data_IF_472965748770
#
_entry.id   IF_472965748770
#
_cell.length_a   1.000
_cell.length_b   1.000
_cell.length_c   1.000
_cell.angle_alpha   90.00
_cell.angle_beta   90.00
_cell.angle_gamma   90.00
#
_symmetry.space_group_name_H-M   'P 1'
#
loop_
_entity.id
_entity.type
_entity.pdbx_description
1 polymer ?
#
# COMPACT_ATOMS: atom_id res chain seq x y z
N UNK A 1 -43.45 -26.48 -16.90
CA UNK A 1 -41.79 -27.01 -17.09
C UNK A 1 -40.80 -26.12 -15.99
N UNK A 2 -40.55 -26.56 -15.03
CA UNK A 2 -39.48 -25.86 -14.25
C UNK A 2 -38.31 -25.71 -14.90
N UNK A 3 -37.75 -24.72 -15.19
CA UNK A 3 -36.44 -24.77 -15.44
C UNK A 3 -35.39 -23.61 -14.33
N UNK A 4 -34.73 -24.63 -13.50
CA UNK A 4 -34.11 -24.31 -12.37
C UNK A 4 -32.70 -23.92 -12.83
N UNK A 5 -32.94 -22.54 -12.96
CA UNK A 5 -31.40 -21.63 -13.68
C UNK A 5 -30.18 -22.23 -12.37
N UNK A 6 -29.82 -23.29 -12.60
CA UNK A 6 -28.59 -23.16 -11.82
C UNK A 6 -27.59 -22.02 -11.54
N UNK A 7 -28.00 -21.30 -10.08
CA UNK A 7 -26.92 -20.31 -9.73
C UNK A 7 -25.80 -20.88 -9.76
N UNK A 8 -24.84 -20.80 -10.32
CA UNK A 8 -23.38 -21.32 -10.70
C UNK A 8 -22.87 -20.10 -9.09
N UNK A 9 -22.62 -21.14 -7.87
CA UNK A 9 -22.17 -20.61 -7.13
C UNK A 9 -20.54 -20.05 -7.15
N UNK A 10 -20.60 -18.60 -7.57
CA UNK A 10 -19.06 -18.18 -7.96
C UNK A 10 -17.98 -18.64 -6.97
N UNK A 11 -16.53 -19.46 -7.46
CA UNK A 11 -15.28 -19.97 -6.72
C UNK A 11 -15.39 -19.40 -5.08
N UNK A 12 -15.66 -20.23 -4.29
CA UNK A 12 -15.42 -19.94 -2.59
C UNK A 12 -13.55 -19.34 -2.43
N UNK A 13 -13.67 -18.01 -2.34
CA UNK A 13 -12.40 -17.43 -2.66
C UNK A 13 -11.82 -17.99 -1.63
N UNK A 14 -10.96 -18.67 -1.33
CA UNK A 14 -9.33 -19.46 -0.16
C UNK A 14 -8.89 -17.93 0.62
N UNK A 15 -8.81 -18.21 1.87
CA UNK A 15 -8.38 -16.41 2.36
C UNK A 15 -7.38 -16.67 2.27
N UNK A 16 -6.33 -17.74 1.60
CA UNK A 16 -4.70 -17.91 1.64
C UNK A 16 -4.63 -16.41 0.28
N UNK A 17 -5.41 -16.35 -0.52
CA UNK A 17 -5.87 -15.56 -1.95
C UNK A 17 -5.76 -13.92 -0.99
N UNK A 18 -6.56 -13.48 -0.31
CA UNK A 18 -6.80 -12.48 0.47
C UNK A 18 -5.59 -12.16 1.27
N UNK A 19 -4.76 -12.76 1.70
CA UNK A 19 -3.91 -12.97 2.68
C UNK A 19 -2.58 -12.42 1.94
N UNK A 20 -2.66 -13.12 1.06
CA UNK A 20 -1.16 -12.76 -0.05
C UNK A 20 -1.62 -11.27 -0.35
N UNK A 21 -2.36 -10.63 -0.98
CA UNK A 21 -2.75 -9.70 -1.63
C UNK A 21 -2.34 -8.37 -0.75
N UNK A 22 -3.31 -8.72 0.53
CA UNK A 22 -2.90 -8.07 1.69
C UNK A 22 -1.42 -7.20 2.11
N UNK A 23 -0.72 -8.31 2.21
CA UNK A 23 0.78 -8.93 2.31
C UNK A 23 1.48 -7.90 1.40
N UNK A 24 1.23 -8.33 0.24
CA UNK A 24 1.70 -7.35 -0.95
C UNK A 24 1.67 -6.14 -0.68
N UNK A 25 0.19 -5.73 -0.87
CA UNK A 25 -0.28 -4.04 -0.77
C UNK A 25 0.93 -3.22 0.52
N UNK A 26 0.58 -3.91 1.87
CA UNK A 26 1.94 -4.00 2.91
C UNK A 26 3.38 -3.89 3.09
N UNK A 27 4.10 -4.52 2.03
CA UNK A 27 5.13 -5.43 1.62
C UNK A 27 5.39 -4.27 0.42
N UNK A 28 6.23 -2.78 0.80
CA UNK A 28 7.04 -2.29 -0.58
C UNK A 28 8.11 -2.26 -0.76
N UNK A 29 8.83 -1.11 -1.78
CA UNK A 29 10.33 -1.35 -1.54
C UNK A 29 11.13 -0.79 -0.05
N UNK A 30 9.82 -0.25 1.10
CA UNK A 30 10.51 0.73 2.13
C UNK A 30 10.91 -0.11 3.27
N UNK A 31 10.67 -1.49 3.01
CA UNK A 31 11.51 -2.38 3.71
C UNK A 31 12.99 -2.58 3.20
N UNK A 32 13.30 -2.26 2.39
CA UNK A 32 14.95 -1.79 2.01
C UNK A 32 15.35 -0.75 3.18
N UNK A 33 14.89 0.10 3.68
CA UNK A 33 15.18 1.38 4.29
C UNK A 33 14.92 1.14 5.64
N UNK A 34 14.55 0.04 6.08
CA UNK A 34 14.02 -0.06 7.13
C UNK A 34 15.05 -0.37 8.26
N UNK A 35 16.56 -1.03 7.79
CA UNK A 35 17.96 -1.25 8.67
C UNK A 35 18.38 0.15 8.91
N UNK A 36 18.33 1.19 8.22
CA UNK A 36 18.86 2.66 8.27
C UNK A 36 17.85 2.70 9.62
N UNK A 37 16.61 2.53 9.43
CA UNK A 37 15.30 3.36 10.37
C UNK A 37 16.03 2.78 11.70
N UNK A 38 16.38 1.60 12.01
CA UNK A 38 16.92 0.96 13.07
C UNK A 38 17.83 1.35 13.51
N UNK A 39 18.65 1.70 12.47
CA UNK A 39 20.07 2.65 13.48
C UNK A 39 19.70 4.29 13.83
N UNK A 40 18.71 4.21 13.01
CA UNK A 40 18.55 5.81 13.44
C UNK A 40 17.87 6.06 15.22
N UNK A 41 16.71 4.80 14.92
CA UNK A 41 16.06 4.80 15.95
C UNK A 41 16.53 4.14 17.61
N UNK A 42 17.39 3.19 16.76
CA UNK A 42 17.85 2.39 17.56
C UNK A 42 17.32 0.89 18.18
N UNK A 43 18.34 -0.30 18.37
CA UNK A 43 17.59 -1.24 18.24
C UNK A 43 15.75 -1.95 18.67
N UNK A 44 16.69 -1.32 20.05
CA UNK A 44 15.52 -2.00 20.89
C UNK A 44 14.15 -0.88 20.89
N UNK A 45 14.45 0.47 20.25
CA UNK A 45 13.66 1.37 20.64
C UNK A 45 12.73 1.10 19.17
N UNK A 46 13.25 0.43 17.63
CA UNK A 46 13.14 0.32 16.43
C UNK A 46 12.07 -0.65 16.67
N UNK A 47 12.51 -1.84 17.83
CA UNK A 47 11.75 -3.49 17.18
C UNK A 47 10.28 -3.23 17.98
N UNK A 48 10.49 -1.81 19.26
CA UNK A 48 9.50 -1.65 20.18
C UNK A 48 8.17 -0.69 19.18
N UNK A 49 8.63 -0.20 18.35
CA UNK A 49 8.19 1.29 17.48
C UNK A 49 7.71 0.49 15.94
N UNK A 50 8.10 -0.51 15.90
CA UNK A 50 7.90 -1.32 14.77
C UNK A 50 6.35 -2.02 15.04
N UNK A 51 6.48 -2.78 16.00
CA UNK A 51 5.15 -3.78 16.74
C UNK A 51 4.11 -2.85 16.96
N UNK A 52 4.27 -1.28 17.53
CA UNK A 52 3.36 -0.44 17.79
C UNK A 52 2.61 -0.09 16.90
N UNK A 53 3.50 0.21 15.72
CA UNK A 53 3.14 1.13 14.39
C UNK A 53 2.45 0.05 14.06
N UNK A 54 2.48 -1.54 13.55
CA UNK A 54 1.78 -2.99 12.73
C UNK A 54 0.47 -2.66 13.39
N UNK A 55 0.43 -2.86 15.22
CA UNK A 55 -0.74 -3.12 16.10
C UNK A 55 -1.78 -1.76 15.59
N UNK A 56 -1.24 -0.15 15.33
CA UNK A 56 -1.90 0.94 15.10
C UNK A 56 -2.28 1.00 13.34
N UNK A 57 -1.61 0.09 12.50
CA UNK A 57 -1.98 -0.13 11.38
C UNK A 57 -3.21 -1.27 11.07
N UNK A 58 -2.99 -2.28 11.96
CA UNK A 58 -3.79 -3.46 12.13
C UNK A 58 -5.60 -3.16 12.03
N UNK A 59 -5.68 -2.07 13.12
CA UNK A 59 -6.30 -1.02 13.87
C UNK A 59 -7.27 -0.53 13.07
N UNK A 60 -6.27 0.33 12.21
CA UNK A 60 -6.76 1.32 11.55
C UNK A 60 -7.12 0.30 10.23
N UNK A 61 -7.26 -0.56 9.69
CA UNK A 61 -7.04 -1.22 8.59
C UNK A 61 -8.48 -1.97 9.30
N UNK A 62 -8.81 -2.38 10.10
CA UNK A 62 -9.76 -2.75 10.47
C UNK A 62 -11.20 -2.02 10.39
N UNK A 63 -10.68 -0.61 11.31
CA UNK A 63 -11.66 0.61 11.24
C UNK A 63 -12.31 1.05 9.90
N UNK A 64 -11.36 1.16 8.49
CA UNK A 64 -11.54 1.39 7.32
C UNK A 64 -12.65 0.15 6.93
N UNK A 65 -12.44 -1.16 6.97
CA UNK A 65 -13.06 -1.93 6.35
C UNK A 65 -14.70 -2.46 7.08
N UNK A 66 -14.70 -1.76 8.32
CA UNK A 66 -15.90 -1.87 8.97
C UNK A 66 -16.42 -0.76 8.83
N UNK A 67 -16.07 0.16 8.23
CA UNK A 67 -16.65 1.63 7.90
C UNK A 67 -17.17 1.19 6.43
N UNK A 68 -16.79 0.79 5.54
CA UNK A 68 -16.66 0.38 3.87
C UNK A 68 -18.11 -0.26 4.17
N UNK A 69 -17.97 -1.65 5.04
CA UNK A 69 -19.21 -2.23 4.68
C UNK A 69 -20.44 -1.66 5.49
N UNK A 70 -20.41 -0.73 6.22
CA UNK A 70 -21.51 -0.25 6.95
C UNK A 70 -21.99 1.13 5.71
N UNK A 71 -21.18 1.54 5.26
CA UNK A 71 -21.32 2.33 3.45
C UNK A 71 -22.19 1.37 2.37
N UNK A 72 -21.18 0.52 2.36
CA UNK A 72 -21.70 -0.91 1.42
C UNK A 72 -23.33 -1.20 1.18
N UNK A 73 -23.55 -1.49 2.82
CA UNK A 73 -25.09 -1.93 3.82
C UNK A 73 -25.77 -0.48 2.87
N UNK A 74 -25.81 0.79 3.31
CA UNK A 74 -26.37 1.66 3.34
C UNK A 74 -27.14 1.82 2.13
N UNK A 75 -25.98 1.59 1.18
CA UNK A 75 -25.79 1.85 -0.25
C UNK A 75 -27.03 1.05 -0.69
N UNK A 76 -26.78 -0.61 -0.54
CA UNK A 76 -27.55 -1.77 -0.96
C UNK A 76 -28.97 -1.35 -0.37
N UNK A 77 -29.60 -0.89 1.00
CA UNK A 77 -30.85 -0.50 1.20
C UNK A 77 -31.26 0.49 0.35
N UNK A 78 -30.49 1.36 0.14
CA UNK A 78 -31.31 2.68 -0.46
C UNK A 78 -31.56 2.31 -2.35
N UNK A 79 -30.45 1.25 -3.06
CA UNK A 79 -29.96 1.27 -3.85
C UNK A 79 -31.34 0.97 -4.92
N UNK A 80 -32.94 0.97 -4.03
CA UNK A 80 -34.09 1.31 -5.11
C UNK A 80 -34.57 2.49 -5.46
N UNK A 81 -33.49 3.66 -5.58
CA UNK A 81 -34.11 4.49 -5.86
C UNK A 81 -32.42 5.50 -5.81
N UNK A 82 -32.38 5.55 -7.04
CA UNK A 82 -31.51 6.81 -7.97
C UNK A 82 -31.02 7.52 -7.29
N UNK A 83 -30.24 7.98 -6.01
CA UNK A 83 -29.25 8.56 -5.43
C UNK A 83 -27.79 9.00 -5.05
N UNK A 84 -27.15 9.51 -6.13
CA UNK A 84 -25.72 9.68 -5.84
C UNK A 84 -24.81 9.54 -4.86
N UNK A 85 -24.03 8.69 -4.23
CA UNK A 85 -22.89 8.38 -3.14
C UNK A 85 -22.98 9.85 -2.05
N UNK A 86 -23.12 11.00 -2.97
CA UNK A 86 -21.87 12.07 -2.45
C UNK A 86 -23.43 13.22 -2.13
N UNK A 87 -24.78 12.74 -2.23
CA UNK A 87 -25.67 13.37 -1.90
C UNK A 87 -26.42 12.54 -0.35
N UNK A 88 -25.62 11.27 -0.14
CA UNK A 88 -26.08 10.66 0.97
C UNK A 88 -25.20 11.23 2.15
N UNK A 89 -24.00 11.07 1.96
CA UNK A 89 -23.20 11.94 3.31
C UNK A 89 -23.79 12.74 3.45
N UNK A 90 -24.42 13.78 2.04
CA UNK A 90 -24.88 15.25 2.84
C UNK A 90 -25.87 15.03 3.18
N UNK A 91 -26.63 14.42 3.54
CA UNK A 91 -28.00 14.24 3.97
C UNK A 91 -27.80 13.40 5.42
N UNK A 92 -26.58 12.84 5.58
CA UNK A 92 -26.72 11.80 7.39
C UNK A 92 -26.83 12.96 8.55
N UNK A 93 -26.46 14.36 8.23
CA UNK A 93 -26.12 15.32 9.38
C UNK A 93 -26.49 16.42 9.02
N UNK A 94 -27.61 16.97 9.19
CA UNK A 94 -28.57 18.20 9.19
C UNK A 94 -28.18 19.39 10.21
N UNK A 95 -26.91 19.77 10.46
CA UNK A 95 -26.91 21.24 10.88
C UNK A 95 -26.12 22.30 10.16
N UNK A 96 -26.07 23.34 9.59
CA UNK A 96 -25.25 24.35 8.41
C UNK A 96 -23.98 24.55 9.30
N UNK A 97 -23.79 24.48 10.79
CA UNK A 97 -22.59 24.09 11.29
C UNK A 97 -21.59 22.90 11.04
N UNK A 98 -22.51 21.99 10.95
CA UNK A 98 -21.19 20.41 10.14
C UNK A 98 -21.32 20.72 9.33
N UNK A 99 -21.65 21.13 8.01
CA UNK A 99 -21.24 21.29 7.00
C UNK A 99 -20.07 21.90 6.27
N UNK A 100 -19.58 23.10 7.13
CA UNK A 100 -18.05 23.25 7.33
C UNK A 100 -17.38 22.18 7.91
N UNK A 101 -17.45 21.94 9.34
CA UNK A 101 -16.71 20.96 10.04
C UNK A 101 -16.46 19.40 9.16
N UNK A 102 -17.55 19.23 8.27
CA UNK A 102 -17.05 17.81 7.19
C UNK A 102 -16.58 18.26 6.20
N UNK A 103 -16.78 19.52 5.63
CA UNK A 103 -15.59 19.76 4.76
C UNK A 103 -14.25 19.70 5.42
N UNK A 104 -14.12 20.59 6.62
CA UNK A 104 -12.84 20.74 6.74
C UNK A 104 -12.56 19.34 7.36
N UNK A 105 -13.09 18.48 7.98
CA UNK A 105 -12.32 17.06 8.01
C UNK A 105 -12.33 16.36 6.84
N UNK A 106 -12.91 16.36 5.63
CA UNK A 106 -12.75 16.10 4.63
C UNK A 106 -11.08 16.94 3.51
N UNK A 107 -11.09 17.93 4.04
CA UNK A 107 -10.06 18.75 3.14
C UNK A 107 -8.87 17.64 4.54
N UNK A 108 -8.77 17.72 5.49
CA UNK A 108 -7.82 17.21 6.19
C UNK A 108 -7.24 15.35 6.01
N UNK A 109 -8.41 15.44 5.74
CA UNK A 109 -8.35 13.16 5.18
C UNK A 109 -7.42 14.00 3.78
N UNK A 110 -7.74 14.62 3.21
CA UNK A 110 -7.47 14.61 1.61
C UNK A 110 -5.87 15.51 1.56
N UNK A 111 -5.47 16.21 2.11
CA UNK A 111 -4.77 16.18 2.39
C UNK A 111 -3.71 15.33 2.95
N UNK A 112 -3.75 14.32 3.85
CA UNK A 112 -3.08 13.53 4.56
C UNK A 112 -2.90 13.01 3.69
N UNK A 113 -3.83 12.07 2.60
CA UNK A 113 -3.86 11.43 1.85
C UNK A 113 -2.55 11.73 0.56
N UNK A 114 -2.80 12.80 0.11
CA UNK A 114 -2.15 13.35 -0.93
C UNK A 114 -0.16 13.91 -0.05
N UNK A 115 -0.59 14.02 1.36
CA UNK A 115 1.01 14.51 1.42
C UNK A 115 1.70 12.77 1.87
N UNK A 116 0.94 11.94 2.45
CA UNK A 116 1.15 10.44 2.06
C UNK A 116 1.99 10.21 0.71
N UNK A 117 1.15 10.33 0.22
CA UNK A 117 1.59 10.16 -1.62
C UNK A 117 2.55 10.77 -1.94
N UNK A 118 2.70 12.23 -1.63
CA UNK A 118 4.10 12.68 -2.50
C UNK A 118 5.42 12.35 -1.36
N UNK A 119 5.19 11.93 0.01
CA UNK A 119 6.19 11.09 0.32
C UNK A 119 6.58 9.54 -0.03
N UNK A 120 5.59 8.79 -0.30
CA UNK A 120 5.53 7.68 -0.99
C UNK A 120 6.62 7.98 -2.07
N UNK A 121 5.95 9.15 -3.02
CA UNK A 121 6.57 9.12 -4.40
C UNK A 121 8.05 9.66 -4.61
N UNK A 122 8.98 10.37 -3.47
CA UNK A 122 9.77 10.87 -3.27
C UNK A 122 10.78 9.92 -2.31
N UNK A 123 9.80 9.25 -1.44
CA UNK A 123 10.69 8.01 -1.10
C UNK A 123 11.35 7.33 -2.25
N UNK A 124 10.48 7.02 -3.32
CA UNK A 124 10.80 5.52 -4.34
C UNK A 124 11.49 6.56 -5.27
N UNK A 125 11.86 7.74 -5.35
CA UNK A 125 12.84 8.36 -6.40
C UNK A 125 13.98 8.14 -6.44
N UNK A 126 14.28 8.57 -5.03
CA UNK A 126 15.66 8.38 -4.15
C UNK A 126 15.93 7.31 -4.32
N UNK A 127 15.30 6.18 -3.90
CA UNK A 127 15.39 4.53 -4.53
C UNK A 127 16.27 4.23 -5.81
N UNK A 128 15.21 4.75 -6.53
CA UNK A 128 15.15 4.46 -8.03
C UNK A 128 16.62 4.94 -8.26
N UNK A 129 17.02 6.76 -7.99
CA UNK A 129 18.50 6.94 -8.47
C UNK A 129 19.22 6.36 -7.31
N UNK A 130 19.59 5.97 -6.28
CA UNK A 130 21.02 6.11 -5.63
C UNK A 130 20.86 4.29 -6.19
N UNK A 131 19.66 3.56 -6.70
CA UNK A 131 20.07 1.70 -7.33
C UNK A 131 20.68 2.19 -8.91
N UNK A 132 20.17 3.37 -9.89
CA UNK A 132 20.28 3.37 -11.32
C UNK A 132 21.87 4.20 -10.83
N UNK A 133 22.26 4.66 -9.81
CA UNK A 133 24.27 5.00 -10.18
C UNK A 133 24.69 4.13 -9.55
N UNK A 134 24.68 2.96 -8.77
CA UNK A 134 25.14 1.89 -8.24
C UNK A 134 25.14 0.87 -9.68
N UNK A 135 24.17 1.00 -10.32
CA UNK A 135 24.18 0.03 -11.23
C UNK A 135 25.06 0.59 -12.57
N UNK A 136 24.97 2.05 -12.54
CA UNK A 136 25.87 2.62 -13.94
C UNK A 136 27.46 2.77 -13.71
N UNK A 137 27.84 2.82 -12.27
CA UNK A 137 29.17 2.97 -11.97
C UNK A 137 29.61 1.53 -12.03
N UNK A 138 28.98 0.46 -11.98
CA UNK A 138 29.78 -0.85 -12.03
C UNK A 138 29.78 -1.50 -13.40
N UNK A 139 28.59 -0.35 -14.59
CA UNK A 139 28.82 -1.57 -15.66
C UNK A 139 29.38 -0.64 -17.04
N UNK A 140 29.45 0.68 -16.34
CA UNK A 140 30.13 2.16 -17.61
C UNK A 140 31.66 2.39 -16.89
N UNK A 141 32.00 2.35 -15.35
CA UNK A 141 33.05 2.88 -14.64
C UNK A 141 32.92 4.28 -14.79
N UNK A 142 31.82 4.85 -15.27
CA UNK A 142 32.21 6.60 -15.11
C UNK A 142 31.50 7.14 -13.47
N UNK A 143 32.31 8.31 -13.05
CA UNK A 143 32.45 8.32 -12.08
C UNK A 143 30.97 9.46 -11.97
N UNK A 144 29.94 9.18 -12.37
CA UNK A 144 29.15 10.58 -12.44
C UNK A 144 28.76 10.95 -11.08
N UNK A 145 28.76 12.10 -11.13
CA UNK A 145 28.15 13.18 -9.49
C UNK A 145 26.50 12.34 -9.78
N UNK A 146 26.56 12.08 -8.08
CA UNK A 146 25.25 12.38 -7.77
C UNK A 146 24.09 12.94 -8.25
N UNK A 147 24.34 14.35 -8.03
CA UNK A 147 23.65 15.05 -8.33
C UNK A 147 23.11 15.80 -9.83
N UNK A 148 23.80 14.94 -10.70
CA UNK A 148 23.67 14.95 -11.93
C UNK A 148 22.64 13.77 -12.29
N UNK A 149 22.84 12.98 -12.04
CA UNK A 149 22.34 11.74 -12.35
C UNK A 149 20.60 12.02 -11.02
N UNK A 150 20.66 12.61 -10.30
CA UNK A 150 19.41 13.23 -9.80
C UNK A 150 18.59 14.16 -10.69
N UNK A 151 19.47 15.20 -11.08
CA UNK A 151 18.42 16.32 -11.91
C UNK A 151 18.19 15.78 -13.36
N UNK A 152 19.11 14.63 -13.82
CA UNK A 152 18.83 13.81 -15.11
C UNK A 152 17.83 13.06 -15.22
N UNK A 153 17.74 12.35 -14.37
CA UNK A 153 16.58 11.07 -13.97
C UNK A 153 15.16 12.32 -13.46
N UNK A 154 15.35 13.15 -12.63
CA UNK A 154 13.85 13.63 -12.17
C UNK A 154 13.15 13.77 -13.39
N UNK A 155 13.39 14.89 -14.34
CA UNK A 155 12.21 15.22 -15.75
C UNK A 155 11.65 13.79 -16.23
N UNK A 156 12.70 12.92 -16.25
CA UNK A 156 11.69 11.63 -16.90
C UNK A 156 10.88 11.41 -15.76
N UNK A 157 11.42 11.07 -14.38
CA UNK A 157 10.40 10.69 -13.50
C UNK A 157 9.15 11.85 -13.25
N UNK A 158 9.09 13.48 -13.19
CA UNK A 158 7.80 13.88 -13.83
C UNK A 158 7.19 13.94 -14.92
N UNK A 159 8.04 13.52 -15.80
CA UNK A 159 7.51 12.83 -17.18
C UNK A 159 6.11 12.04 -16.53
N UNK A 160 6.76 10.71 -16.33
CA UNK A 160 5.86 9.75 -15.68
C UNK A 160 5.37 10.07 -14.78
N UNK A 161 4.87 10.77 -14.09
CA UNK A 161 4.17 11.20 -12.90
C UNK A 161 3.05 11.83 -13.33
N UNK A 162 3.45 12.95 -14.80
CA UNK A 162 2.34 13.63 -15.45
C UNK A 162 1.47 12.84 -16.73
N UNK A 163 1.83 11.33 -16.89
CA UNK A 163 0.81 10.59 -17.74
C UNK A 163 -0.02 10.36 -17.38
N UNK A 164 -1.39 10.83 -17.10
CA UNK A 164 -2.35 10.85 -17.08
C UNK A 164 -2.84 9.27 -17.75
N UNK A 165 -2.61 8.87 -18.38
CA UNK A 165 -3.13 7.93 -19.38
C UNK A 165 -2.94 6.74 -18.71
N UNK A 166 -3.90 5.85 -17.67
CA UNK A 166 -3.84 4.65 -17.12
C UNK A 166 -3.26 3.41 -18.04
N UNK A 167 -3.40 3.76 -19.35
CA UNK A 167 -3.31 2.81 -20.01
C UNK A 167 -1.83 2.95 -20.61
N UNK A 168 -1.03 3.78 -20.71
CA UNK A 168 0.28 4.05 -21.13
C UNK A 168 1.32 3.33 -19.61
N UNK A 169 0.68 3.88 -18.40
CA UNK A 169 1.10 3.30 -17.35
C UNK A 169 0.97 2.08 -17.50
N UNK A 170 0.15 1.28 -17.33
CA UNK A 170 -0.03 -0.09 -17.56
C UNK A 170 0.75 -0.53 -18.29
N UNK A 171 1.21 -0.41 -19.96
CA UNK A 171 1.68 -0.75 -20.86
C UNK A 171 3.18 -0.71 -20.10
N UNK A 172 3.98 0.26 -19.31
CA UNK A 172 5.10 -0.05 -18.70
C UNK A 172 4.92 -0.92 -17.26
N UNK A 173 3.86 -0.47 -16.91
CA UNK A 173 3.57 -1.44 -16.27
C UNK A 173 3.50 -3.37 -16.65
N UNK A 174 3.60 -3.36 -17.78
CA UNK A 174 3.11 -5.13 -18.52
C UNK A 174 5.03 -5.35 -18.84
N UNK A 175 5.52 -4.75 -18.57
CA UNK A 175 6.70 -5.43 -18.51
C UNK A 175 7.40 -5.87 -17.26
N UNK A 176 6.81 -5.14 -15.90
CA UNK A 176 6.23 -5.74 -14.85
C UNK A 176 4.90 -6.84 -14.30
N UNK A 177 4.24 -6.66 -15.91
CA UNK A 177 2.92 -7.62 -15.58
C UNK A 177 3.11 -9.13 -15.53
N UNK A 178 4.04 -10.05 -15.44
CA UNK A 178 4.23 -11.57 -15.20
C UNK A 178 4.59 -11.07 -13.15
N UNK A 179 4.52 -10.03 -12.96
CA UNK A 179 4.33 -10.22 -11.19
C UNK A 179 2.91 -9.21 -10.85
N UNK A 180 2.62 -8.25 -11.80
CA UNK A 180 1.40 -7.82 -11.69
C UNK A 180 0.38 -8.79 -12.22
N UNK A 181 -0.03 -9.57 -13.00
CA UNK A 181 -1.09 -10.37 -13.06
C UNK A 181 -1.25 -11.28 -12.23
N UNK A 182 0.09 -11.60 -11.31
CA UNK A 182 -0.76 -12.56 -9.82
C UNK A 182 -1.13 -11.49 -9.22
N UNK A 183 -1.45 -9.81 -9.19
CA UNK A 183 -2.01 -8.88 -8.25
C UNK A 183 -3.67 -8.88 -8.82
N UNK A 184 -3.24 -8.56 -10.34
CA UNK A 184 -4.41 -8.22 -10.83
C UNK A 184 -5.97 -9.79 -11.27
N UNK A 185 -5.51 -10.49 -11.22
CA UNK A 185 -6.13 -11.64 -10.75
C UNK A 185 -6.80 -11.86 -9.36
N UNK A 186 -5.78 -11.38 -8.41
CA UNK A 186 -6.05 -10.87 -7.01
C UNK A 186 -7.26 -9.92 -7.10
N UNK A 187 -7.15 -8.20 -7.89
CA UNK A 187 -8.08 -7.79 -7.80
C UNK A 187 -9.45 -7.32 -8.32
N UNK A 188 -9.25 -7.98 -9.33
CA UNK A 188 -10.74 -8.54 -10.32
C UNK A 188 -11.49 -9.22 -9.41
N UNK A 189 -10.59 -10.12 -8.30
CA UNK A 189 -11.33 -10.87 -7.60
C UNK A 189 -12.21 -10.09 -6.47
N UNK A 190 -11.35 -9.13 -5.87
CA UNK A 190 -11.37 -8.26 -4.54
C UNK A 190 -12.88 -7.53 -5.39
N UNK A 191 -12.68 -6.61 -6.61
CA UNK A 191 -13.64 -5.74 -6.82
C UNK A 191 -15.28 -6.14 -7.35
N UNK A 192 -14.73 -7.94 -7.51
CA UNK A 192 -15.87 -8.81 -7.57
C UNK A 192 -16.62 -9.21 -6.05
N UNK A 193 -15.75 -9.11 -4.87
CA UNK A 193 -16.20 -9.20 -3.72
C UNK A 193 -16.99 -8.44 -2.75
N UNK A 194 -17.09 -6.86 -3.31
CA UNK A 194 -17.91 -5.95 -2.75
C UNK A 194 -19.26 -6.12 -3.18
N UNK A 195 -19.55 -7.02 -4.62
CA UNK A 195 -21.08 -7.63 -5.14
C UNK A 195 -21.34 -8.34 -4.20
N UNK A 196 -20.99 -9.03 -3.75
CA UNK A 196 -21.15 -10.92 -3.36
C UNK A 196 -20.73 -11.29 -1.97
N UNK A 197 -20.11 -10.72 -1.12
CA UNK A 197 -19.63 -11.65 0.11
C UNK A 197 -21.08 -11.52 1.31
N UNK A 198 -21.28 -12.81 1.90
CA UNK A 198 -22.53 -13.11 2.30
C UNK A 198 -22.33 -12.92 3.74
N UNK A 199 -20.73 -13.28 4.80
CA UNK A 199 -20.53 -13.28 5.47
C UNK A 199 -19.28 -12.57 5.77
N UNK A 200 -19.27 -11.06 6.59
CA UNK A 200 -18.02 -10.44 6.93
C UNK A 200 -17.39 -10.46 7.65
N UNK A 201 -17.95 -11.28 8.21
CA UNK A 201 -17.57 -11.78 10.17
C UNK A 201 -15.66 -12.17 10.17
N UNK A 202 -15.76 -13.15 9.29
CA UNK A 202 -14.42 -13.89 9.11
C UNK A 202 -13.14 -13.16 9.10
N UNK A 203 -13.39 -12.08 8.16
CA UNK A 203 -12.39 -11.23 7.97
C UNK A 203 -12.33 -10.00 9.10
N UNK A 204 -12.59 -10.02 10.10
CA UNK A 204 -12.20 -9.07 10.87
C UNK A 204 -12.16 -9.39 12.11
N UNK A 205 -12.32 -10.83 12.70
CA UNK A 205 -11.80 -11.28 13.68
C UNK A 205 -10.15 -10.90 14.21
N UNK A 206 -9.63 -11.03 15.30
CA UNK A 206 -8.62 -11.07 15.77
C UNK A 206 -7.39 -11.85 15.00
N UNK A 207 -8.32 -13.09 14.69
CA UNK A 207 -7.60 -14.24 13.64
C UNK A 207 -8.50 -14.19 12.26
N UNK A 208 -9.04 -12.88 11.89
CA UNK A 208 -9.46 -13.00 10.48
C UNK A 208 -7.99 -12.28 9.93
N UNK A 209 -8.05 -12.57 8.33
CA UNK A 209 -7.36 -12.18 7.56
C UNK A 209 -6.47 -11.08 7.62
N UNK A 210 -7.08 -10.00 7.82
CA UNK A 210 -6.62 -7.96 7.78
C UNK A 210 -5.33 -8.51 9.15
N UNK A 211 -5.89 -8.90 10.38
CA UNK A 211 -4.94 -9.25 11.45
C UNK A 211 -3.71 -9.88 11.23
N UNK A 212 -4.02 -11.42 11.14
CA UNK A 212 -3.14 -12.39 10.54
C UNK A 212 -2.02 -11.56 9.85
N UNK A 213 -2.36 -10.83 8.24
CA UNK A 213 -1.37 -10.64 7.45
C UNK A 213 -0.74 -9.04 8.21
N UNK A 214 -1.70 -8.35 9.11
CA UNK A 214 -0.94 -7.20 9.45
C UNK A 214 0.33 -7.23 10.43
N UNK A 215 0.31 -8.45 11.29
CA UNK A 215 1.00 -9.07 12.36
C UNK A 215 2.29 -10.03 11.65
N UNK A 216 1.82 -11.06 10.88
CA UNK A 216 2.97 -10.95 9.73
C UNK A 216 4.03 -10.02 9.23
N UNK A 217 3.16 -8.92 8.70
CA UNK A 217 3.90 -8.24 7.93
C UNK A 217 4.57 -7.44 8.87
N UNK A 218 4.76 -6.82 10.29
CA UNK A 218 5.10 -6.18 11.58
C UNK A 218 6.19 -7.09 11.92
N UNK A 219 6.37 -8.70 11.66
CA UNK A 219 7.18 -9.48 12.46
C UNK A 219 8.14 -9.36 10.93
N UNK A 220 7.69 -9.31 9.79
CA UNK A 220 8.80 -9.88 8.76
C UNK A 220 9.45 -7.86 8.79
N UNK A 221 8.91 -6.97 9.02
CA UNK A 221 9.90 -5.50 9.56
C UNK A 221 10.48 -5.64 10.18
N UNK A 222 10.31 -5.90 11.43
CA UNK A 222 11.00 -6.14 12.80
C UNK A 222 12.24 -6.98 12.25
N UNK A 223 12.19 -8.24 11.95
CA UNK A 223 13.53 -8.84 11.24
C UNK A 223 13.99 -8.58 10.36
N UNK A 224 13.69 -7.76 9.29
CA UNK A 224 14.56 -7.09 8.63
C UNK A 224 15.37 -6.44 8.95
N UNK A 225 14.98 -5.21 9.46
CA UNK A 225 15.30 -4.44 10.15
C UNK A 225 16.09 -4.75 11.40
N UNK A 226 16.38 -5.52 12.29
CA UNK A 226 16.88 -6.13 12.90
C UNK A 226 17.97 -6.60 12.44
N UNK A 227 17.65 -7.46 11.51
CA UNK A 227 18.86 -8.26 11.15
C UNK A 227 19.95 -7.00 10.28
N UNK A 228 19.40 -6.80 9.60
CA UNK A 228 20.19 -5.25 8.75
C UNK A 228 20.84 -4.64 9.39
N UNK A 229 20.25 -4.05 10.47
CA UNK A 229 21.26 -3.22 11.19
C UNK A 229 22.12 -4.53 12.31
N UNK A 230 21.83 -5.52 12.66
CA UNK A 230 23.03 -6.48 12.85
C UNK A 230 24.17 -6.90 12.21
N UNK A 231 23.96 -7.01 10.68
CA UNK A 231 24.62 -7.29 9.66
C UNK A 231 25.89 -6.53 9.26
N UNK A 232 25.28 -5.18 9.26
CA UNK A 232 26.03 -3.90 8.89
C UNK A 232 26.36 -2.75 9.76
N UNK A 233 25.80 -2.54 11.14
CA UNK A 233 26.12 -1.88 11.95
C UNK A 233 25.83 -0.54 11.61
N UNK A 234 26.82 0.30 12.39
CA UNK A 234 27.39 1.72 11.99
C UNK A 234 27.13 1.96 10.76
N UNK A 235 27.75 1.28 9.88
CA UNK A 235 28.08 1.13 8.48
C UNK A 235 26.74 1.20 7.13
N UNK A 236 25.78 1.10 7.82
CA UNK A 236 24.94 1.14 7.01
C UNK A 236 24.49 2.32 5.96
N UNK A 237 24.50 2.42 4.54
CA UNK A 237 24.16 3.58 3.87
C UNK A 237 22.82 3.10 3.74
N UNK A 238 22.23 4.13 3.07
CA UNK A 238 21.04 4.68 2.74
C UNK A 238 19.54 3.24 1.99
N UNK A 239 20.15 2.40 2.33
CA UNK A 239 19.28 1.18 1.84
C UNK A 239 19.93 0.08 2.44
N UNK A 240 19.73 -0.82 2.38
CA UNK A 240 20.26 -2.16 2.64
C UNK A 240 21.18 -2.81 1.48
N UNK A 241 20.78 -2.81 0.38
CA UNK A 241 21.18 -3.00 -0.99
C UNK A 241 22.32 -2.19 -1.14
N UNK A 242 22.52 -0.81 -1.04
CA UNK A 242 23.39 0.06 -1.32
C UNK A 242 25.01 -0.95 0.02
N UNK A 243 24.69 -1.58 0.68
CA UNK A 243 25.95 -1.93 1.46
C UNK A 243 26.31 -3.60 0.98
N UNK A 244 25.72 -4.36 0.15
CA UNK A 244 25.91 -5.51 -0.27
C UNK A 244 27.19 -5.52 -1.41
N UNK A 245 27.16 -4.28 -2.37
CA UNK A 245 28.21 -4.28 -2.95
C UNK A 245 29.52 -3.82 -2.60
N UNK A 246 29.69 -3.03 -1.34
CA UNK A 246 31.28 -3.08 -0.86
C UNK A 246 32.23 -4.34 -0.47
N UNK A 247 31.90 -5.80 -1.21
CA UNK A 247 32.61 -6.79 -0.68
C UNK A 247 33.60 -6.68 -1.55
N UNK A 248 35.14 -6.66 -1.93
CA UNK A 248 36.43 -7.29 -2.62
C UNK A 248 36.19 -8.03 -3.41
#
# INVERSE_FOLDING_TARGET
MSSKGTIERPPMIRSSYAFINLVKAMCGVGVFALPVAFQQSGLWTGVLLTFGLGFVNAHTMVKIVRCSQYLSRIKRDKGRTVEPLATLTRRTDPSKLSSLAVFMHLLAVNACIMGLQVGICSAYYIFVVDHSKEVIDYTFSLDIRRHLLFFGILPFFILLATVRSLVILSWIGLAGNVLVTAAVININVALAMENRMRQPQDMLGPFGVISTSALFVSVLYAATGFLGFATYGERLKGSITLNLTNSP
#
